data_IF_926791625437
#
_entry.id   IF_926791625437
#
_cell.length_a   1.000
_cell.length_b   1.000
_cell.length_c   1.000
_cell.angle_alpha   90.00
_cell.angle_beta   90.00
_cell.angle_gamma   90.00
#
_symmetry.space_group_name_H-M   'P 1'
#
loop_
_entity.id
_entity.type
_entity.pdbx_description
1 polymer ?
#
# COMPACT_ATOMS: atom_id res chain seq x y z
N UNK A 1 -26.07 1.29 3.59
CA UNK A 1 -25.15 2.30 3.85
C UNK A 1 -24.97 1.90 5.31
N UNK A 2 -25.58 1.25 6.53
CA UNK A 2 -25.28 0.57 7.61
C UNK A 2 -25.13 -0.62 7.21
N UNK A 3 -24.59 -1.41 6.71
CA UNK A 3 -23.92 -2.65 6.64
C UNK A 3 -25.15 -4.05 6.89
N UNK A 4 -26.46 -3.58 6.89
CA UNK A 4 -27.72 -4.15 7.83
C UNK A 4 -27.56 -5.65 7.08
N UNK A 5 -27.34 -5.67 5.53
CA UNK A 5 -27.37 -7.45 5.11
C UNK A 5 -26.15 -8.39 5.79
N UNK A 6 -25.21 -7.69 6.08
CA UNK A 6 -23.61 -8.64 7.30
C UNK A 6 -24.44 -8.89 8.60
N UNK A 7 -25.99 -8.71 9.14
CA UNK A 7 -26.24 -9.27 10.39
C UNK A 7 -26.64 -10.50 10.68
N UNK A 8 -27.65 -11.13 9.29
CA UNK A 8 -27.48 -12.37 8.71
C UNK A 8 -26.67 -13.24 9.41
N UNK A 9 -25.53 -12.72 8.48
CA UNK A 9 -24.31 -13.92 8.47
C UNK A 9 -23.82 -13.66 10.03
N UNK A 10 -23.52 -12.28 10.52
CA UNK A 10 -22.85 -12.55 11.81
C UNK A 10 -24.16 -13.16 13.12
N UNK A 11 -25.16 -13.29 12.61
CA UNK A 11 -26.27 -14.12 13.86
C UNK A 11 -26.04 -15.53 13.84
N UNK A 12 -25.84 -15.91 12.26
CA UNK A 12 -25.09 -17.01 11.88
C UNK A 12 -23.86 -17.46 12.44
N UNK A 13 -22.87 -16.97 12.58
CA UNK A 13 -21.67 -16.97 13.21
C UNK A 13 -21.62 -16.78 14.53
N UNK A 14 -22.59 -16.28 15.07
CA UNK A 14 -22.98 -16.27 16.58
C UNK A 14 -23.32 -17.69 17.14
N UNK A 15 -24.49 -18.11 16.09
CA UNK A 15 -24.90 -19.46 16.65
C UNK A 15 -24.03 -20.42 16.17
N UNK A 16 -23.25 -20.99 14.95
CA UNK A 16 -22.38 -21.91 14.81
C UNK A 16 -20.83 -21.27 14.18
N UNK A 17 -19.82 -22.29 13.64
CA UNK A 17 -18.67 -22.15 13.22
C UNK A 17 -19.45 -21.54 11.55
N UNK A 18 -18.82 -21.06 10.96
CA UNK A 18 -18.98 -20.37 9.52
C UNK A 18 -18.73 -21.53 8.69
N UNK A 19 -19.86 -21.54 7.32
CA UNK A 19 -18.91 -22.86 6.32
C UNK A 19 -18.28 -21.94 5.22
N UNK A 20 -17.90 -22.22 3.87
CA UNK A 20 -18.16 -21.96 2.82
C UNK A 20 -19.27 -21.78 2.03
N UNK A 21 -20.07 -22.82 2.29
CA UNK A 21 -21.35 -22.31 1.70
C UNK A 21 -21.93 -21.20 2.43
N UNK A 22 -21.61 -20.76 3.48
CA UNK A 22 -22.46 -19.43 4.15
C UNK A 22 -22.06 -18.12 3.70
N UNK A 23 -21.28 -18.28 2.67
CA UNK A 23 -20.65 -16.90 2.37
C UNK A 23 -21.82 -16.60 1.28
N UNK A 24 -21.33 -14.97 0.51
CA UNK A 24 -22.50 -14.34 -0.17
C UNK A 24 -21.42 -14.49 -1.87
N UNK A 25 -22.17 -14.57 -2.83
CA UNK A 25 -21.44 -14.43 -4.16
C UNK A 25 -21.01 -13.15 -4.40
N UNK A 26 -19.63 -13.07 -5.20
CA UNK A 26 -19.57 -11.67 -5.83
C UNK A 26 -20.01 -11.00 -6.77
N UNK A 27 -20.91 -9.37 -6.31
CA UNK A 27 -21.30 -8.88 -7.20
C UNK A 27 -20.81 -8.50 -8.69
N UNK A 28 -21.83 -8.34 -9.49
CA UNK A 28 -21.43 -8.14 -10.99
C UNK A 28 -20.87 -6.25 -11.35
N UNK A 29 -21.46 -6.03 -10.01
CA UNK A 29 -21.17 -4.25 -9.72
C UNK A 29 -20.03 -3.69 -9.10
N UNK A 30 -18.84 -4.45 -9.27
CA UNK A 30 -17.27 -4.60 -8.62
C UNK A 30 -16.74 -4.54 -9.93
N UNK A 31 -17.22 -3.21 -10.65
CA UNK A 31 -16.95 -2.56 -11.69
C UNK A 31 -17.20 -1.38 -11.67
N UNK A 32 -16.06 -0.13 -10.96
CA UNK A 32 -15.68 1.11 -10.82
C UNK A 32 -17.03 2.16 -11.06
N UNK A 33 -17.18 3.07 -10.60
CA UNK A 33 -17.02 4.56 -10.14
C UNK A 33 -17.19 5.54 -9.32
N UNK A 34 -16.12 6.41 -9.39
CA UNK A 34 -16.35 7.47 -8.35
C UNK A 34 -16.20 7.77 -7.33
N UNK A 35 -15.68 9.21 -6.43
CA UNK A 35 -15.59 9.38 -5.21
C UNK A 35 -15.32 10.82 -5.23
N UNK A 36 -15.59 11.68 -4.09
CA UNK A 36 -15.57 13.02 -3.88
C UNK A 36 -16.16 13.16 -2.68
N UNK A 37 -15.01 13.10 -1.42
CA UNK A 37 -15.99 13.57 -0.16
C UNK A 37 -15.06 13.71 0.80
N UNK A 38 -14.43 14.94 1.31
CA UNK A 38 -12.94 15.35 2.30
C UNK A 38 -13.42 16.55 2.84
N UNK A 39 -13.71 17.39 2.08
CA UNK A 39 -13.98 18.81 2.53
C UNK A 39 -15.15 19.53 3.76
N UNK A 40 -15.72 17.85 4.05
CA UNK A 40 -16.70 18.34 5.17
C UNK A 40 -15.40 18.27 6.76
N UNK A 41 -14.64 17.73 7.13
CA UNK A 41 -14.06 17.67 8.20
C UNK A 41 -13.18 19.28 8.29
N UNK A 42 -12.77 20.31 7.81
CA UNK A 42 -12.69 21.45 7.47
C UNK A 42 -13.58 21.89 8.10
N UNK A 43 -15.12 22.14 8.53
CA UNK A 43 -15.60 22.36 7.95
C UNK A 43 -16.24 22.66 10.05
N UNK A 44 -16.16 21.57 10.71
CA UNK A 44 -16.48 21.36 12.01
C UNK A 44 -15.60 22.57 12.99
N UNK A 45 -14.29 22.55 13.16
CA UNK A 45 -13.89 23.28 13.83
C UNK A 45 -14.31 25.01 13.67
N UNK A 46 -14.72 25.18 12.34
CA UNK A 46 -15.16 26.64 12.26
C UNK A 46 -16.64 26.69 12.60
N UNK A 47 -17.13 25.90 12.65
CA UNK A 47 -18.94 25.98 13.19
C UNK A 47 -18.54 25.82 15.29
N UNK A 48 -17.98 25.03 15.78
CA UNK A 48 -17.36 25.26 17.26
C UNK A 48 -17.25 26.15 17.30
N UNK A 49 -16.09 27.30 16.59
CA UNK A 49 -15.81 28.41 16.79
C UNK A 49 -16.82 29.53 16.92
N UNK A 50 -17.74 29.36 16.00
CA UNK A 50 -18.77 30.28 15.75
C UNK A 50 -20.06 29.95 17.39
N UNK A 51 -20.52 29.08 17.52
CA UNK A 51 -21.31 28.47 19.16
C UNK A 51 -20.54 28.96 20.38
N UNK A 52 -19.09 29.19 19.98
CA UNK A 52 -18.39 29.28 21.50
C UNK A 52 -18.21 30.71 21.47
N UNK A 53 -18.18 31.50 20.48
CA UNK A 53 -18.45 33.37 20.47
C UNK A 53 -19.59 33.51 20.95
N UNK A 54 -20.75 33.08 21.06
CA UNK A 54 -22.30 33.22 21.76
C UNK A 54 -22.10 33.47 23.31
N UNK A 55 -20.74 32.31 23.94
CA UNK A 55 -20.89 32.64 25.33
C UNK A 55 -19.84 33.79 25.66
N UNK A 56 -19.48 34.67 24.48
CA UNK A 56 -18.75 35.93 24.99
C UNK A 56 -19.39 37.04 25.64
N UNK A 57 -18.61 37.69 26.80
CA UNK A 57 -19.63 39.05 27.11
C UNK A 57 -20.10 40.18 26.19
N UNK A 58 -19.74 40.35 24.28
CA UNK A 58 -19.63 41.30 23.94
C UNK A 58 -20.64 40.96 22.42
N UNK A 59 -21.56 39.78 22.91
CA UNK A 59 -21.58 38.84 21.38
C UNK A 59 -23.34 39.73 21.06
N UNK A 60 -22.82 39.92 20.09
CA UNK A 60 -24.24 40.54 18.73
C UNK A 60 -24.98 39.31 18.42
N UNK A 61 -25.33 38.06 18.69
CA UNK A 61 -25.01 36.71 18.08
C UNK A 61 -27.12 36.14 18.91
N UNK A 62 -27.62 36.71 17.97
CA UNK A 62 -29.09 35.93 18.68
C UNK A 62 -29.12 34.46 18.99
N UNK A 63 -29.42 34.09 19.99
CA UNK A 63 -30.22 32.92 20.24
C UNK A 63 -30.88 31.73 19.22
N UNK A 64 -31.29 32.33 17.78
CA UNK A 64 -31.34 31.62 16.71
C UNK A 64 -30.19 31.71 15.86
N UNK A 65 -29.14 32.35 15.98
CA UNK A 65 -28.06 31.48 15.01
C UNK A 65 -27.42 30.58 15.83
N UNK A 66 -27.68 30.60 17.06
CA UNK A 66 -26.31 29.42 17.71
C UNK A 66 -27.24 28.26 17.74
N UNK A 67 -28.73 27.66 17.49
CA UNK A 67 -29.04 26.86 17.20
C UNK A 67 -28.88 26.39 16.00
N UNK A 68 -29.20 27.49 14.90
CA UNK A 68 -28.47 27.10 13.75
C UNK A 68 -26.94 26.64 13.27
N UNK A 69 -26.38 27.19 13.98
CA UNK A 69 -24.86 26.32 14.15
C UNK A 69 -24.93 24.99 14.57
N UNK A 70 -25.31 25.02 15.74
CA UNK A 70 -25.54 23.67 16.62
C UNK A 70 -26.28 22.78 15.78
N UNK A 71 -27.42 22.82 15.01
CA UNK A 71 -27.85 22.12 14.12
C UNK A 71 -26.92 21.33 12.95
N UNK A 72 -26.25 22.96 12.24
CA UNK A 72 -24.98 22.13 10.99
C UNK A 72 -24.55 21.74 11.94
N UNK A 73 -23.26 21.87 12.79
CA UNK A 73 -22.21 21.00 13.52
C UNK A 73 -23.30 19.61 13.58
N UNK A 74 -24.06 19.27 13.86
CA UNK A 74 -24.84 18.13 14.31
C UNK A 74 -24.79 17.24 13.30
N UNK A 75 -25.75 18.16 11.88
CA UNK A 75 -26.15 17.27 10.57
C UNK A 75 -24.31 16.50 10.02
N UNK A 76 -23.33 17.46 10.11
CA UNK A 76 -21.72 17.77 9.51
C UNK A 76 -21.58 16.33 9.94
N UNK A 77 -21.57 16.44 11.42
CA UNK A 77 -20.96 14.78 12.23
C UNK A 77 -21.46 13.92 11.64
N UNK A 78 -22.71 13.59 11.59
CA UNK A 78 -24.11 12.44 10.73
C UNK A 78 -23.37 12.21 9.91
N UNK A 79 -23.43 13.29 8.72
CA UNK A 79 -22.74 13.08 7.28
C UNK A 79 -21.53 12.55 7.14
N UNK A 80 -20.54 12.98 8.30
CA UNK A 80 -19.23 12.43 8.27
C UNK A 80 -19.10 10.98 8.46
N UNK A 81 -20.40 10.45 9.66
CA UNK A 81 -20.07 9.41 9.97
C UNK A 81 -20.63 8.54 8.91
N UNK A 82 -21.50 8.97 8.21
CA UNK A 82 -21.97 8.18 6.89
C UNK A 82 -20.91 7.89 5.53
N UNK A 83 -20.22 9.26 5.77
CA UNK A 83 -19.81 8.96 4.02
C UNK A 83 -18.17 8.25 4.21
N UNK A 84 -17.41 8.31 5.68
CA UNK A 84 -16.33 7.85 5.87
C UNK A 84 -16.07 6.39 5.55
N UNK A 85 -16.94 5.67 6.29
CA UNK A 85 -16.95 4.37 6.34
C UNK A 85 -17.50 3.72 5.17
N UNK A 86 -18.22 4.58 3.70
CA UNK A 86 -18.23 4.61 2.55
C UNK A 86 -16.92 4.51 1.64
N UNK A 87 -16.46 5.14 2.08
CA UNK A 87 -15.43 5.83 1.30
C UNK A 87 -14.04 4.50 1.63
N UNK A 88 -14.10 4.15 2.46
CA UNK A 88 -13.30 3.22 3.10
C UNK A 88 -14.01 2.03 2.22
N UNK A 89 -15.18 1.60 2.26
CA UNK A 89 -15.80 0.41 1.85
C UNK A 89 -15.37 0.52 0.12
N UNK A 90 -15.45 1.82 -0.55
CA UNK A 90 -15.48 1.82 -1.96
C UNK A 90 -14.16 1.21 -2.62
N UNK A 91 -12.87 2.10 -1.47
CA UNK A 91 -11.59 1.55 -1.91
C UNK A 91 -11.15 0.35 -1.33
N UNK A 92 -11.56 -0.33 -0.66
CA UNK A 92 -11.56 -2.02 -0.29
C UNK A 92 -11.78 -2.76 -1.90
N UNK A 93 -13.12 -2.31 -2.53
CA UNK A 93 -13.70 -2.85 -3.00
C UNK A 93 -12.57 -2.66 -4.95
N UNK A 94 -12.34 -1.24 -4.88
CA UNK A 94 -11.36 -0.69 -6.00
C UNK A 94 -9.95 -1.62 -5.98
N UNK A 95 -9.66 -1.90 -4.89
CA UNK A 95 -8.36 -2.80 -4.07
C UNK A 95 -8.81 -4.45 -4.88
N UNK A 96 -9.72 -5.18 -3.74
CA UNK A 96 -9.88 -6.39 -4.43
C UNK A 96 -9.58 -6.45 -5.97
N UNK A 97 -10.32 -5.84 -6.48
CA UNK A 97 -10.70 -5.80 -8.17
C UNK A 97 -9.40 -5.69 -8.85
N UNK A 98 -8.90 -4.72 -8.24
CA UNK A 98 -6.62 -5.00 -8.43
C UNK A 98 -6.25 -6.25 -8.40
N UNK A 99 -6.39 -6.85 -7.02
CA UNK A 99 -5.91 -7.79 -6.73
C UNK A 99 -6.03 -9.04 -7.83
N UNK A 100 -7.66 -9.12 -8.09
CA UNK A 100 -7.98 -10.34 -8.87
C UNK A 100 -7.35 -10.01 -10.54
N UNK A 101 -7.65 -8.61 -10.92
CA UNK A 101 -6.99 -8.38 -12.14
C UNK A 101 -5.50 -8.89 -12.70
N UNK A 102 -4.51 -8.01 -11.42
CA UNK A 102 -3.41 -8.69 -11.35
C UNK A 102 -3.17 -10.07 -11.09
N UNK A 103 -3.92 -10.72 -10.19
CA UNK A 103 -3.47 -11.94 -10.22
C UNK A 103 -4.19 -12.97 -11.06
N UNK A 104 -5.23 -12.76 -12.20
CA UNK A 104 -5.49 -13.49 -13.36
C UNK A 104 -4.09 -12.79 -14.33
N UNK A 105 -3.48 -11.63 -14.42
CA UNK A 105 -2.49 -11.59 -15.37
C UNK A 105 -1.39 -12.07 -15.12
N UNK A 106 -0.90 -12.55 -13.79
CA UNK A 106 0.21 -13.16 -12.96
C UNK A 106 -0.02 -15.12 -13.52
N UNK A 107 -1.10 -15.31 -13.59
CA UNK A 107 -1.69 -16.56 -13.92
C UNK A 107 -1.30 -16.50 -15.52
N UNK A 108 -1.96 -15.75 -16.13
CA UNK A 108 -1.74 -16.19 -17.34
C UNK A 108 -0.44 -16.26 -17.84
N UNK A 109 0.47 -14.97 -17.52
CA UNK A 109 2.16 -15.45 -17.62
C UNK A 109 2.43 -16.47 -17.65
N UNK A 110 1.80 -16.95 -16.31
CA UNK A 110 2.92 -18.37 -15.75
C UNK A 110 2.82 -19.25 -16.95
N UNK A 111 1.65 -19.53 -17.28
CA UNK A 111 1.17 -20.48 -18.92
C UNK A 111 1.85 -20.67 -19.61
N UNK A 112 1.98 -18.98 -20.38
CA UNK A 112 2.90 -19.10 -21.45
C UNK A 112 4.37 -18.85 -21.15
N UNK A 113 4.78 -18.49 -20.29
CA UNK A 113 6.59 -18.73 -20.06
C UNK A 113 7.07 -19.69 -20.52
N UNK A 114 8.50 -19.57 -20.46
CA UNK A 114 9.19 -21.04 -21.11
C UNK A 114 9.93 -21.46 -19.71
N UNK A 115 10.06 -23.14 -20.56
CA UNK A 115 10.35 -23.86 -19.36
C UNK A 115 11.73 -23.69 -18.46
N UNK A 116 12.77 -22.70 -19.31
CA UNK A 116 14.07 -21.97 -18.97
C UNK A 116 13.85 -21.14 -17.89
N UNK A 117 12.04 -19.92 -18.54
CA UNK A 117 11.93 -19.16 -17.87
C UNK A 117 11.35 -19.27 -16.75
N UNK A 118 10.98 -20.13 -16.28
CA UNK A 118 9.61 -20.82 -15.20
C UNK A 118 10.65 -21.70 -14.09
N UNK A 119 11.54 -22.13 -14.36
CA UNK A 119 13.24 -22.86 -13.72
C UNK A 119 13.63 -21.70 -12.94
N UNK A 120 13.61 -20.71 -13.47
CA UNK A 120 14.39 -19.59 -13.30
C UNK A 120 13.71 -18.61 -11.98
N UNK A 121 12.35 -18.89 -12.07
CA UNK A 121 11.57 -18.16 -11.12
C UNK A 121 10.35 -19.62 -11.07
N UNK A 122 10.85 -19.75 -9.47
CA UNK A 122 10.39 -20.72 -8.32
C UNK A 122 8.98 -20.81 -8.42
N UNK A 123 8.36 -21.84 -8.65
CA UNK A 123 6.76 -22.28 -8.29
C UNK A 123 6.29 -21.10 -6.61
N UNK A 124 7.36 -21.42 -5.97
CA UNK A 124 7.46 -21.05 -4.44
C UNK A 124 7.24 -19.22 -4.80
N UNK A 125 8.11 -18.74 -5.34
CA UNK A 125 8.16 -17.33 -5.77
C UNK A 125 6.89 -16.54 -6.13
N UNK A 126 6.46 -17.02 -7.01
CA UNK A 126 5.20 -17.03 -7.88
C UNK A 126 3.97 -17.14 -6.77
N UNK A 127 3.60 -18.23 -5.78
CA UNK A 127 2.94 -18.06 -4.69
C UNK A 127 2.45 -17.18 -3.98
N UNK A 128 4.37 -16.84 -3.25
CA UNK A 128 4.74 -15.76 -2.39
C UNK A 128 4.06 -14.73 -3.05
N UNK A 129 4.56 -14.01 -4.51
CA UNK A 129 4.04 -12.94 -5.50
C UNK A 129 2.56 -12.92 -5.29
N UNK A 130 1.73 -14.00 -5.24
CA UNK A 130 0.41 -14.00 -5.28
C UNK A 130 -0.17 -14.00 -3.79
N UNK A 131 0.35 -14.42 -2.60
CA UNK A 131 0.07 -14.55 -1.61
C UNK A 131 0.58 -12.76 -0.92
N UNK A 132 1.28 -12.53 -1.40
CA UNK A 132 1.96 -11.24 -0.17
C UNK A 132 2.13 -10.27 -1.06
N UNK A 133 2.63 -10.13 -2.60
CA UNK A 133 2.98 -8.79 -3.18
C UNK A 133 1.22 -8.34 -3.58
N UNK A 134 0.80 -9.48 -4.23
CA UNK A 134 -0.81 -8.67 -4.49
C UNK A 134 -1.51 -8.05 -3.37
N UNK A 135 -1.58 -8.79 -2.36
CA UNK A 135 -2.02 -7.75 -0.50
C UNK A 135 -1.29 -6.91 -0.99
N UNK A 136 -0.43 -6.35 -0.80
CA UNK A 136 0.21 -4.74 -1.36
C UNK A 136 -1.22 -3.66 -1.21
N UNK A 137 -1.55 -4.14 -2.20
CA UNK A 137 -3.01 -3.00 -3.07
C UNK A 137 -3.74 -2.69 -2.29
N UNK A 138 -4.36 -3.51 -1.15
CA UNK A 138 -5.27 -2.83 -0.50
C UNK A 138 -4.62 -1.81 0.53
N UNK A 139 -3.97 -1.80 0.79
CA UNK A 139 -2.87 -0.80 1.72
C UNK A 139 -2.79 0.70 0.69
N UNK A 140 -2.24 0.12 -0.43
CA UNK A 140 -1.77 1.23 -1.02
C UNK A 140 -3.10 2.47 -2.20
N UNK A 141 -3.89 1.29 -2.53
CA UNK A 141 -5.16 2.20 -3.03
C UNK A 141 -5.75 3.17 -2.01
N UNK A 142 -5.97 2.82 -0.53
CA UNK A 142 -6.45 3.62 0.55
C UNK A 142 -5.85 4.91 0.76
N UNK A 143 -4.22 4.49 0.56
CA UNK A 143 -3.49 5.16 0.79
C UNK A 143 -2.95 6.18 -0.24
N UNK A 144 -3.16 6.19 -1.73
CA UNK A 144 -3.14 7.01 -2.92
C UNK A 144 -3.63 8.29 -2.98
N UNK A 145 -4.69 8.04 -2.42
CA UNK A 145 -5.83 9.39 -2.30
C UNK A 145 -5.28 10.84 -1.45
N UNK A 146 -4.66 10.05 -0.07
CA UNK A 146 -3.91 10.64 0.59
C UNK A 146 -2.86 11.97 0.17
N UNK A 147 -2.23 11.40 -0.70
CA UNK A 147 -0.84 12.28 -1.94
C UNK A 147 -1.21 13.80 -1.80
N UNK A 148 -2.41 13.66 -2.69
CA UNK A 148 -3.12 14.68 -3.19
C UNK A 148 -4.14 15.35 -2.28
N UNK A 149 -5.01 15.16 -1.20
CA UNK A 149 -5.58 15.41 -0.70
C UNK A 149 -4.85 16.14 0.79
N UNK A 150 -3.86 15.80 1.16
CA UNK A 150 -3.34 16.63 2.06
C UNK A 150 -3.02 17.82 1.54
N UNK A 151 -1.46 18.20 0.24
CA UNK A 151 -1.95 19.68 0.04
C UNK A 151 -3.20 20.93 0.09
N UNK A 152 -4.16 20.17 -1.01
CA UNK A 152 -5.50 20.69 -0.54
C UNK A 152 -5.81 21.03 0.92
N UNK A 153 -5.96 20.11 1.72
CA UNK A 153 -6.49 20.34 2.49
C UNK A 153 -5.61 21.24 3.82
N UNK A 154 -4.15 21.06 3.39
CA UNK A 154 -3.07 22.04 4.12
C UNK A 154 -3.42 23.62 3.69
N UNK A 155 -3.63 23.89 2.38
CA UNK A 155 -4.17 25.14 1.53
C UNK A 155 -5.33 25.77 2.53
N UNK A 156 -6.26 24.65 2.48
CA UNK A 156 -8.22 24.95 2.69
C UNK A 156 -7.55 25.95 4.42
N UNK A 157 -7.07 25.05 5.49
CA UNK A 157 -6.82 25.01 6.34
C UNK A 157 -6.02 26.13 6.83
N UNK A 158 -4.87 26.67 6.23
CA UNK A 158 -3.81 27.33 5.86
C UNK A 158 -4.60 29.03 5.67
N UNK A 159 -5.53 29.08 4.52
CA UNK A 159 -6.52 30.09 4.61
C UNK A 159 -7.13 30.20 5.48
N UNK A 160 -8.00 29.28 5.75
CA UNK A 160 -9.09 29.34 7.31
C UNK A 160 -8.15 30.33 8.55
N UNK A 161 -6.93 29.71 8.93
CA UNK A 161 -6.08 30.31 9.56
C UNK A 161 -5.49 31.46 9.50
N UNK A 162 -5.06 31.77 8.33
CA UNK A 162 -5.11 33.18 7.51
C UNK A 162 -6.11 34.23 7.85
N UNK A 163 -7.20 34.15 7.49
CA UNK A 163 -8.46 34.95 7.97
C UNK A 163 -8.55 34.89 9.45
N UNK A 164 -8.56 34.48 10.14
CA UNK A 164 -8.92 34.44 11.48
C UNK A 164 -7.65 35.34 12.28
N UNK A 165 -6.36 35.06 11.99
CA UNK A 165 -5.09 35.37 12.76
C UNK A 165 -3.95 36.42 11.87
N UNK A 166 -4.29 36.63 10.72
CA UNK A 166 -3.82 37.07 10.07
C UNK A 166 -2.23 36.55 9.61
N UNK A 167 -1.65 37.24 9.68
CA UNK A 167 0.24 37.22 9.31
C UNK A 167 0.76 35.66 10.14
N UNK A 168 -0.16 35.38 11.41
CA UNK A 168 -0.02 34.45 12.24
C UNK A 168 0.53 32.99 11.74
N UNK A 169 -0.87 32.98 10.87
CA UNK A 169 -1.16 31.76 10.00
C UNK A 169 0.72 31.44 9.46
N UNK A 170 1.33 32.17 9.07
CA UNK A 170 2.70 32.11 8.43
C UNK A 170 3.58 31.26 9.35
N UNK A 171 3.36 31.60 10.63
CA UNK A 171 4.54 30.70 11.51
C UNK A 171 3.95 29.00 11.78
N UNK A 172 2.77 28.96 11.67
CA UNK A 172 2.19 27.65 11.73
C UNK A 172 2.50 26.72 10.31
N UNK A 173 2.51 27.88 9.15
CA UNK A 173 2.96 27.00 7.98
C UNK A 173 4.45 26.95 7.69
N UNK A 174 5.40 27.70 8.41
CA UNK A 174 6.71 27.35 8.46
C UNK A 174 7.10 25.86 9.38
N UNK A 175 5.96 25.76 10.36
CA UNK A 175 6.58 24.82 11.35
C UNK A 175 5.92 23.39 10.38
N UNK A 176 4.95 23.57 9.75
CA UNK A 176 4.29 22.62 9.15
C UNK A 176 5.43 21.73 7.77
N UNK A 177 5.55 22.72 7.40
CA UNK A 177 6.69 23.14 6.00
C UNK A 177 7.80 22.61 6.66
N UNK A 178 8.39 22.84 7.68
CA UNK A 178 9.59 21.97 8.24
C UNK A 178 9.31 20.31 8.33
N UNK A 179 8.28 19.84 8.98
CA UNK A 179 7.64 18.39 9.15
C UNK A 179 7.48 18.14 7.96
N UNK A 180 6.85 18.10 6.60
CA UNK A 180 6.70 17.59 5.50
C UNK A 180 7.57 16.86 5.08
N UNK A 181 9.12 17.41 5.31
CA UNK A 181 10.12 16.39 4.13
C UNK A 181 10.93 15.78 5.73
N UNK A 182 10.06 16.05 7.29
CA UNK A 182 10.64 14.89 7.97
C UNK A 182 9.94 13.58 8.30
N UNK A 183 8.81 14.19 8.10
CA UNK A 183 7.57 12.95 7.22
C UNK A 183 7.88 11.94 6.39
N UNK A 184 8.63 12.40 5.31
CA UNK A 184 8.98 12.08 3.86
C UNK A 184 10.02 11.09 4.16
N UNK A 185 11.42 11.54 5.06
CA UNK A 185 12.29 11.06 5.38
C UNK A 185 12.26 9.35 6.33
N UNK A 186 11.25 9.98 7.77
CA UNK A 186 11.10 8.79 8.50
C UNK A 186 10.06 7.79 7.97
N UNK A 187 8.66 8.20 6.74
CA UNK A 187 7.82 7.34 6.22
C UNK A 187 8.85 6.25 4.89
N UNK A 188 9.64 7.08 4.29
CA UNK A 188 10.75 5.80 3.54
C UNK A 188 11.81 5.26 4.13
N UNK A 189 11.91 5.70 5.42
CA UNK A 189 12.94 4.54 6.28
C UNK A 189 12.19 3.80 6.33
N UNK A 190 10.97 3.98 7.14
CA UNK A 190 9.94 3.18 7.95
C UNK A 190 9.32 2.12 6.64
N UNK A 191 9.50 2.29 5.77
CA UNK A 191 9.22 1.25 4.42
C UNK A 191 10.13 0.42 3.92
N UNK A 192 11.41 1.34 3.99
CA UNK A 192 12.85 0.06 3.87
C UNK A 192 13.31 -0.41 5.04
N UNK A 193 13.28 -0.39 6.23
CA UNK A 193 13.27 -1.31 7.21
C UNK A 193 11.95 -2.73 7.08
N UNK A 194 10.62 -2.04 7.06
CA UNK A 194 9.74 -3.17 6.48
C UNK A 194 10.37 -4.28 5.33
N UNK A 195 10.71 -3.85 4.54
CA UNK A 195 11.27 -4.63 3.40
C UNK A 195 11.96 -5.15 4.10
N UNK A 196 13.41 -5.02 4.49
CA UNK A 196 14.74 -5.54 5.31
C UNK A 196 13.58 -6.81 6.43
N UNK A 197 12.87 -6.39 7.16
CA UNK A 197 12.48 -7.26 7.94
C UNK A 197 11.68 -8.64 7.57
N UNK A 198 11.10 -7.94 6.34
CA UNK A 198 10.41 -9.33 5.07
C UNK A 198 11.67 -10.43 5.11
N UNK A 199 12.68 -9.47 4.29
CA UNK A 199 13.44 -10.28 3.75
C UNK A 199 14.17 -11.28 4.92
N UNK A 200 14.69 -11.11 5.60
CA UNK A 200 15.37 -11.69 6.97
C UNK A 200 14.10 -12.95 7.72
N UNK A 201 12.65 -12.58 7.64
CA UNK A 201 11.70 -13.51 8.00
C UNK A 201 12.13 -14.83 6.87
N UNK A 202 11.88 -14.10 5.76
CA UNK A 202 12.12 -15.13 4.35
C UNK A 202 13.40 -16.23 4.81
N UNK A 203 14.13 -15.66 4.83
CA UNK A 203 15.17 -16.84 5.60
C UNK A 203 15.19 -17.34 6.25
N UNK A 204 15.21 -17.09 7.53
CA UNK A 204 14.38 -17.87 8.16
C UNK A 204 12.95 -18.58 8.35
N UNK A 205 12.20 -18.55 7.47
CA UNK A 205 11.00 -19.30 7.26
C UNK A 205 11.95 -20.21 5.86
N UNK A 206 12.32 -20.06 5.17
CA UNK A 206 12.87 -21.15 4.22
C UNK A 206 13.67 -22.32 4.78
N UNK A 207 14.59 -21.85 5.75
CA UNK A 207 15.24 -22.94 6.81
C UNK A 207 14.25 -23.56 7.72
N UNK A 208 13.81 -23.07 8.24
CA UNK A 208 12.63 -23.87 8.89
C UNK A 208 11.75 -25.09 7.92
N UNK A 209 11.55 -24.39 7.24
CA UNK A 209 10.67 -25.61 5.70
C UNK A 209 11.65 -26.74 5.86
N UNK A 210 13.33 -26.32 5.39
CA UNK A 210 14.04 -27.51 4.76
C UNK A 210 14.23 -28.30 6.61
N UNK A 211 14.16 -27.42 7.98
CA UNK A 211 13.96 -28.19 8.98
C UNK A 211 13.02 -29.29 9.30
N UNK A 212 12.36 -29.04 8.57
CA UNK A 212 10.81 -29.89 9.02
C UNK A 212 10.17 -30.81 7.96
N UNK A 213 10.98 -30.72 7.04
CA UNK A 213 11.44 -31.75 5.78
C UNK A 213 12.71 -32.54 5.90
N UNK A 214 13.50 -32.44 6.49
CA UNK A 214 14.64 -33.03 6.68
C UNK A 214 14.46 -33.98 8.28
N UNK A 215 13.40 -33.51 9.20
CA UNK A 215 13.55 -33.39 10.34
C UNK A 215 13.78 -35.15 10.58
N UNK A 216 13.62 -36.14 10.42
CA UNK A 216 13.95 -37.21 10.24
C UNK A 216 15.75 -37.87 10.38
N UNK A 217 16.01 -36.92 9.68
CA UNK A 217 17.59 -37.46 9.45
C UNK A 217 18.14 -36.07 10.53
N UNK A 218 17.71 -34.96 11.10
CA UNK A 218 18.49 -34.14 11.71
C UNK A 218 18.17 -34.77 12.95
N UNK A 219 16.92 -35.34 13.45
CA UNK A 219 17.02 -36.76 14.62
C UNK A 219 17.99 -37.86 14.69
N UNK A 220 17.85 -38.37 13.38
CA UNK A 220 19.07 -39.42 13.13
C UNK A 220 20.56 -39.01 13.69
N UNK A 221 21.29 -38.35 13.53
CA UNK A 221 22.25 -37.76 13.34
C UNK A 221 22.19 -36.75 14.65
N UNK A 222 21.50 -36.46 15.57
CA UNK A 222 21.24 -35.50 16.79
C UNK A 222 21.97 -34.09 16.67
N UNK A 223 21.34 -33.57 15.78
CA UNK A 223 21.82 -32.31 14.95
C UNK A 223 21.22 -30.87 15.51
N UNK A 224 20.33 -31.27 16.18
CA UNK A 224 18.98 -30.36 16.76
C UNK A 224 19.53 -29.10 17.10
N UNK A 225 20.61 -29.32 18.50
CA UNK A 225 21.15 -28.32 19.13
C UNK A 225 21.42 -27.40 17.89
N UNK A 226 22.89 -27.85 16.88
CA UNK A 226 23.25 -26.96 15.82
C UNK A 226 22.37 -26.28 15.18
N UNK A 227 20.92 -27.37 15.20
CA UNK A 227 19.94 -26.12 13.59
C UNK A 227 19.40 -25.18 14.32
N UNK A 228 19.00 -25.57 15.97
CA UNK A 228 18.64 -24.47 16.79
C UNK A 228 19.48 -23.21 16.84
N UNK A 229 20.54 -23.29 16.96
CA UNK A 229 21.50 -22.37 17.46
C UNK A 229 21.52 -21.74 15.93
N UNK A 230 21.54 -21.76 14.97
CA UNK A 230 21.37 -21.23 13.27
C UNK A 230 20.16 -20.48 13.31
N UNK A 231 19.30 -21.53 13.52
CA UNK A 231 17.88 -20.50 13.70
C UNK A 231 17.56 -19.49 14.60
N UNK A 232 18.26 -19.22 15.69
CA UNK A 232 18.29 -18.43 16.71
C UNK A 232 19.30 -16.89 16.00
N UNK A 233 19.88 -17.46 15.57
CA UNK A 233 21.05 -16.49 15.27
C UNK A 233 20.26 -15.73 13.33
N UNK A 234 19.15 -16.41 12.60
CA UNK A 234 18.48 -15.65 12.02
C UNK A 234 18.02 -14.62 12.77
N UNK A 235 17.21 -15.56 13.91
CA UNK A 235 16.15 -14.67 14.70
C UNK A 235 16.67 -13.77 15.27
N UNK A 236 17.95 -13.42 15.98
CA UNK A 236 18.65 -12.22 16.12
C UNK A 236 18.87 -10.81 15.11
N UNK A 237 18.81 -11.48 14.07
CA UNK A 237 19.24 -10.33 12.56
C UNK A 237 17.82 -10.39 12.07
N UNK A 238 16.97 -10.80 12.47
CA UNK A 238 15.17 -10.05 12.08
C UNK A 238 15.00 -9.30 13.17
N UNK A 239 14.90 -9.88 14.36
CA UNK A 239 14.69 -8.86 15.98
C UNK A 239 15.49 -7.58 16.05
N UNK A 240 16.53 -7.52 15.61
CA UNK A 240 17.43 -5.74 15.29
C UNK A 240 16.65 -5.35 14.64
N UNK A 241 16.26 -5.60 13.12
CA UNK A 241 15.70 -5.09 12.38
C UNK A 241 14.44 -4.54 12.68
N UNK A 242 13.41 -5.65 13.51
CA UNK A 242 12.19 -5.19 14.11
C UNK A 242 11.96 -4.25 15.28
N UNK A 243 13.63 -4.03 15.95
CA UNK A 243 13.38 -3.08 17.17
C UNK A 243 13.93 -1.58 16.42
N UNK A 244 14.58 -1.77 15.88
CA UNK A 244 14.89 -0.29 14.55
C UNK A 244 13.90 0.06 14.59
N UNK A 245 12.59 -0.95 13.72
CA UNK A 245 11.44 -0.45 12.79
C UNK A 245 10.39 0.75 13.94
N UNK A 246 10.41 -0.47 14.98
CA UNK A 246 9.61 -0.21 16.22
C UNK A 246 10.05 1.20 17.28
N UNK A 247 11.56 1.23 17.19
CA UNK A 247 12.08 2.67 17.55
C UNK A 247 11.47 3.79 16.61
N UNK A 248 11.80 3.61 15.55
CA UNK A 248 11.40 4.37 14.53
C UNK A 248 9.80 4.68 14.73
N UNK A 249 9.12 3.79 14.65
CA UNK A 249 7.31 4.11 15.11
C UNK A 249 7.40 4.72 16.19
N UNK A 250 7.79 4.57 17.53
CA UNK A 250 7.56 4.97 18.55
C UNK A 250 7.91 6.42 18.89
N UNK A 251 9.16 7.07 17.71
CA UNK A 251 9.78 8.91 17.53
C UNK A 251 8.50 8.83 16.93
N UNK A 252 7.64 8.38 15.77
CA UNK A 252 6.87 9.32 14.54
C UNK A 252 5.84 9.64 15.73
N UNK A 253 4.82 8.54 16.68
CA UNK A 253 3.72 8.14 17.74
C UNK A 253 4.29 9.81 18.53
N UNK A 254 5.53 9.20 19.25
CA UNK A 254 5.88 10.86 20.19
C UNK A 254 5.89 12.24 19.13
N UNK A 255 6.35 12.04 18.23
CA UNK A 255 6.47 13.59 17.39
C UNK A 255 5.11 13.83 17.02
N UNK A 256 4.38 12.50 16.67
CA UNK A 256 2.42 13.11 16.33
C UNK A 256 2.11 13.74 17.86
N UNK A 257 2.21 13.05 18.43
CA UNK A 257 1.62 13.41 20.32
C UNK A 257 2.50 14.77 20.94
N UNK A 258 3.37 15.29 20.42
CA UNK A 258 4.11 16.61 20.61
C UNK A 258 3.45 18.16 19.65
N UNK A 259 3.32 17.48 18.74
CA UNK A 259 3.60 18.35 17.68
C UNK A 259 2.26 19.31 17.50
N UNK A 260 1.15 19.04 18.32
CA UNK A 260 0.02 19.66 18.77
C UNK A 260 0.04 20.42 19.48
N UNK A 261 1.04 20.45 20.46
CA UNK A 261 1.08 21.28 21.45
C UNK A 261 2.02 22.33 21.00
N UNK A 262 3.35 22.06 20.24
CA UNK A 262 4.22 22.85 19.78
C UNK A 262 3.88 23.39 18.45
N UNK A 263 2.71 23.16 17.58
CA UNK A 263 2.17 24.02 16.80
C UNK A 263 1.26 25.17 17.38
N UNK A 264 0.28 24.39 18.77
CA UNK A 264 -0.18 25.35 19.61
C UNK A 264 0.19 26.42 20.23
N UNK A 265 1.71 26.44 20.84
CA UNK A 265 2.55 27.27 21.34
C UNK A 265 3.22 28.24 20.53
N UNK A 266 3.58 27.85 18.70
CA UNK A 266 4.03 28.60 18.01
C UNK A 266 3.16 29.35 17.58
N UNK A 267 1.63 28.98 17.28
CA UNK A 267 0.98 30.06 16.56
C UNK A 267 0.31 31.27 17.76
N UNK A 268 -0.14 30.67 19.02
CA UNK A 268 -0.79 31.81 19.77
C UNK A 268 0.94 32.66 20.73
N UNK A 269 2.04 32.18 20.70
CA UNK A 269 3.05 32.97 21.37
C UNK A 269 3.50 34.31 19.88
N UNK A 270 2.96 33.74 18.94
CA UNK A 270 3.40 34.78 17.49
C UNK A 270 2.11 35.86 17.44
N UNK A 271 1.15 35.19 18.08
CA UNK A 271 -0.46 36.20 17.68
C UNK A 271 -0.18 36.95 18.96
N UNK A 272 0.28 36.67 19.90
CA UNK A 272 0.26 37.75 21.76
C UNK A 272 1.61 38.18 21.16
N UNK A 273 2.69 37.93 20.26
CA UNK A 273 3.62 39.32 20.05
C UNK A 273 3.26 40.39 19.11
N UNK A 274 2.39 39.74 18.36
CA UNK A 274 1.81 40.51 17.25
C UNK A 274 0.44 41.69 17.77
N UNK A 275 0.38 41.21 19.22
CA UNK A 275 -0.92 42.15 19.95
C UNK A 275 -2.03 41.56 19.45
N UNK A 276 -2.80 40.18 18.64
CA UNK A 276 -4.01 39.80 18.61
C UNK A 276 -4.67 39.32 19.37
N UNK A 277 -5.66 39.76 19.51
CA UNK A 277 -7.07 39.73 20.43
C UNK A 277 -7.13 37.85 20.78
N UNK A 278 -6.74 37.33 21.51
CA UNK A 278 -6.44 35.68 21.91
C UNK A 278 -8.05 35.43 22.42
N UNK A 279 -9.21 35.76 21.44
CA UNK A 279 -10.90 35.42 21.60
C UNK A 279 -10.83 33.87 21.45
N UNK A 280 -11.83 33.52 22.73
CA UNK A 280 -11.82 31.83 23.53
C UNK A 280 -12.11 31.28 21.38
N UNK A 281 -13.23 31.93 20.85
CA UNK A 281 -13.12 31.73 19.43
C UNK A 281 -12.26 31.15 18.40
N UNK A 282 -11.11 32.37 18.53
CA UNK A 282 -10.13 32.36 18.03
C UNK A 282 -9.13 31.02 18.09
N UNK A 283 -8.66 31.05 19.51
CA UNK A 283 -8.42 29.65 19.96
C UNK A 283 -8.85 28.36 19.47
N UNK A 284 -10.33 28.55 19.88
CA UNK A 284 -10.71 26.88 19.83
C UNK A 284 -10.57 26.53 17.94
N UNK A 285 -11.40 27.48 17.69
CA UNK A 285 -10.56 27.39 16.25
C UNK A 285 -9.71 26.67 15.60
N UNK A 286 -8.48 27.25 15.83
CA UNK A 286 -7.29 27.32 15.52
C UNK A 286 -6.89 25.90 15.89
N UNK A 287 -7.25 25.58 17.27
CA UNK A 287 -6.63 24.14 17.46
C UNK A 287 -7.25 23.21 17.04
N UNK A 288 -8.06 23.16 16.59
CA UNK A 288 -9.10 22.03 15.97
C UNK A 288 -8.33 21.81 14.19
N UNK A 289 -8.25 23.05 13.62
CA UNK A 289 -7.76 23.29 12.71
C UNK A 289 -6.47 23.02 12.96
N UNK A 290 -5.86 23.25 13.88
CA UNK A 290 -4.08 22.42 13.93
C UNK A 290 -3.94 21.03 13.99
N UNK A 291 -5.23 20.61 14.58
CA UNK A 291 -5.29 18.79 15.02
C UNK A 291 -5.93 18.51 13.33
N UNK A 292 -6.62 18.83 12.44
CA UNK A 292 -6.80 18.52 11.43
C UNK A 292 -5.12 18.32 10.55
N UNK A 293 -4.57 19.27 10.24
CA UNK A 293 -3.67 19.61 9.62
C UNK A 293 -2.33 18.13 10.58
N UNK A 294 -2.26 18.05 11.86
CA UNK A 294 -1.48 17.30 12.41
C UNK A 294 -1.99 15.97 11.98
N UNK A 295 -2.96 15.11 12.12
CA UNK A 295 -3.87 14.24 11.21
C UNK A 295 -3.06 13.90 9.86
N UNK A 296 -3.52 15.02 9.15
CA UNK A 296 -2.59 15.12 7.74
C UNK A 296 -1.38 14.82 7.23
N UNK A 297 -0.39 15.33 7.69
CA UNK A 297 0.82 15.88 8.02
C UNK A 297 1.33 14.28 8.49
N UNK A 298 0.81 13.47 9.73
CA UNK A 298 1.81 12.60 10.96
C UNK A 298 1.12 11.55 10.48
N UNK A 299 -0.41 10.93 10.10
CA UNK A 299 -0.59 9.85 10.00
C UNK A 299 -0.72 9.57 8.52
N UNK A 300 -1.42 10.34 7.45
CA UNK A 300 -1.59 10.35 6.55
C UNK A 300 -0.74 10.18 5.35
N UNK A 301 -0.25 11.84 5.60
CA UNK A 301 1.58 11.28 4.79
C UNK A 301 2.36 10.65 5.17
N UNK A 302 2.85 10.66 5.74
CA UNK A 302 3.67 9.39 6.71
C UNK A 302 3.30 7.96 5.73
N UNK A 303 1.86 7.48 6.39
CA UNK A 303 1.39 6.29 6.11
C UNK A 303 0.95 5.97 4.29
N UNK A 304 0.95 6.90 3.61
CA UNK A 304 1.35 6.76 2.41
C UNK A 304 2.63 7.09 1.90
N UNK A 305 3.64 7.13 2.19
CA UNK A 305 4.93 7.09 1.77
C UNK A 305 5.36 5.84 1.88
N UNK A 306 5.14 5.47 3.10
CA UNK A 306 5.23 4.08 3.86
C UNK A 306 4.65 2.97 2.91
N UNK A 307 2.85 3.01 2.72
CA UNK A 307 2.90 1.87 1.71
C UNK A 307 3.00 1.73 0.68
N UNK A 308 3.19 3.18 -0.45
CA UNK A 308 3.39 3.01 -1.78
C UNK A 308 5.31 2.77 -1.71
N UNK A 309 6.16 3.05 -0.52
CA UNK A 309 7.33 2.64 -0.95
C UNK A 309 7.67 0.83 -1.08
N UNK A 310 6.55 0.47 -0.01
CA UNK A 310 6.36 -1.36 -0.52
C UNK A 310 5.58 -1.51 -1.48
N UNK A 311 4.54 -1.26 -2.55
CA UNK A 311 3.77 -1.16 -3.07
C UNK A 311 4.73 -1.21 -4.75
N UNK A 312 5.62 -0.10 -4.69
CA UNK A 312 6.55 0.05 -5.71
C UNK A 312 7.89 -1.20 -5.71
N UNK A 313 8.05 -1.95 -4.60
CA UNK A 313 9.24 -2.65 -4.67
C UNK A 313 8.33 -4.23 -4.59
N UNK A 314 6.95 -3.87 -4.37
CA UNK A 314 5.69 -5.49 -5.18
C UNK A 314 5.96 -4.98 -6.58
N UNK A 315 5.82 -4.05 -7.14
CA UNK A 315 5.30 -3.97 -8.78
C UNK A 315 6.55 -3.97 -9.52
N UNK A 316 7.53 -3.71 -8.96
CA UNK A 316 9.24 -4.05 -9.44
C UNK A 316 9.34 -5.44 -9.60
N UNK A 317 8.66 -6.47 -8.60
CA UNK A 317 8.82 -7.90 -8.70
C UNK A 317 7.85 -8.43 -9.53
N UNK A 318 6.40 -7.97 -9.35
CA UNK A 318 5.64 -8.49 -10.51
C UNK A 318 6.12 -7.78 -11.93
N UNK A 319 6.50 -6.91 -12.38
CA UNK A 319 6.65 -6.54 -13.39
C UNK A 319 8.16 -7.63 -14.00
N UNK A 320 8.97 -8.03 -13.14
CA UNK A 320 10.32 -8.62 -13.77
C UNK A 320 9.92 -9.73 -14.08
N UNK A 321 8.44 -10.58 -13.51
CA UNK A 321 8.32 -11.78 -13.55
C UNK A 321 7.01 -11.72 -15.31
N UNK A 322 6.55 -10.74 -14.98
CA UNK A 322 5.65 -9.98 -16.32
C UNK A 322 6.60 -9.92 -17.89
N UNK A 323 7.44 -10.08 -17.47
CA UNK A 323 9.06 -9.50 -18.50
C UNK A 323 9.57 -10.78 -18.77
N UNK A 324 9.56 -11.76 -18.43
CA UNK A 324 10.18 -13.05 -18.81
C UNK A 324 9.98 -13.70 -20.26
N UNK A 325 10.78 -14.56 -20.78
CA UNK A 325 10.59 -15.27 -22.03
C UNK A 325 9.60 -16.27 -22.26
N UNK A 326 8.43 -16.23 -22.90
CA UNK A 326 6.87 -16.85 -23.29
C UNK A 326 8.17 -18.00 -24.17
N UNK A 327 7.12 -19.33 -23.81
CA UNK A 327 7.21 -20.21 -24.57
C UNK A 327 7.15 -19.88 -26.02
N UNK A 328 8.08 -19.97 -27.02
CA UNK A 328 7.57 -19.72 -29.25
C UNK A 328 6.87 -20.74 -29.30
N UNK A 329 5.53 -20.65 -29.44
CA UNK A 329 4.59 -21.65 -29.68
C UNK A 329 5.49 -21.28 -31.21
N UNK A 330 5.64 -22.53 -31.64
CA UNK A 330 5.81 -22.85 -33.82
C UNK A 330 4.13 -22.73 -34.01
N UNK A 331 3.63 -21.39 -34.75
CA UNK A 331 2.80 -20.79 -35.05
C UNK A 331 2.00 -22.12 -36.42
N UNK A 332 2.01 -23.14 -36.16
CA UNK A 332 1.05 -23.72 -37.30
C UNK A 332 0.59 -23.20 -38.48
N UNK A 333 -0.14 -21.80 -38.74
CA UNK A 333 -0.22 -21.00 -39.29
C UNK A 333 0.82 -19.81 -40.36
N UNK A 334 1.14 -19.73 -39.44
CA UNK A 334 2.65 -18.71 -40.45
C UNK A 334 4.03 -19.68 -41.26
N UNK A 335 3.66 -21.34 -41.06
CA UNK A 335 4.47 -22.05 -42.17
C UNK A 335 3.73 -22.37 -43.38
N UNK A 336 2.38 -22.45 -43.32
CA UNK A 336 1.55 -22.80 -44.20
C UNK A 336 1.84 -21.73 -45.82
N UNK A 337 2.58 -20.91 -45.44
CA UNK A 337 2.54 -19.56 -46.56
C UNK A 337 4.09 -20.43 -47.19
N UNK A 338 4.87 -20.74 -46.43
CA UNK A 338 6.25 -21.01 -47.49
C UNK A 338 7.13 -22.19 -46.93
N UNK A 339 6.08 -23.32 -46.36
CA UNK A 339 6.12 -24.54 -46.11
C UNK A 339 4.71 -24.93 -47.23
N UNK A 340 5.50 -25.57 -48.65
CA UNK A 340 4.24 -26.32 -49.44
C UNK A 340 4.09 -27.59 -48.72
N UNK A 341 2.58 -27.91 -48.84
CA UNK A 341 1.77 -29.20 -48.60
C UNK A 341 3.25 -30.36 -47.81
N UNK A 342 3.89 -30.45 -46.90
CA UNK A 342 4.49 -31.75 -46.96
C UNK A 342 3.46 -33.22 -47.50
N UNK A 343 4.31 -33.27 -48.40
CA UNK A 343 3.85 -34.70 -48.78
C UNK A 343 4.59 -35.72 -48.20
N UNK A 344 3.96 -36.18 -47.64
CA UNK A 344 3.61 -37.83 -46.69
C UNK A 344 4.24 -38.52 -47.91
N UNK A 345 5.63 -38.64 -48.02
CA UNK A 345 5.68 -39.88 -49.38
C UNK A 345 5.19 -41.29 -48.76
N UNK A 346 4.23 -42.06 -49.92
CA UNK A 346 3.97 -43.05 -49.19
C UNK A 346 4.82 -44.18 -48.77
N UNK A 347 5.91 -43.98 -48.87
CA UNK A 347 6.82 -44.73 -48.50
C UNK A 347 7.24 -44.55 -47.23
N UNK A 348 7.13 -43.28 -46.43
CA UNK A 348 7.09 -43.31 -45.15
C UNK A 348 5.99 -43.27 -44.26
N UNK A 349 4.80 -43.59 -44.38
CA UNK A 349 3.55 -44.06 -43.55
C UNK A 349 4.01 -44.19 -42.25
N UNK A 350 5.40 -44.75 -41.37
CA UNK A 350 5.37 -45.55 -40.61
C UNK A 350 6.20 -44.40 -39.69
N UNK A 351 6.35 -43.66 -40.07
CA UNK A 351 7.12 -41.99 -39.08
C UNK A 351 6.24 -41.11 -38.63
N UNK A 352 5.94 -41.24 -37.59
CA UNK A 352 5.32 -40.15 -36.81
C UNK A 352 6.24 -39.27 -36.37
N UNK A 353 7.29 -39.02 -36.00
CA UNK A 353 8.14 -38.05 -35.53
C UNK A 353 9.31 -38.01 -35.50
N UNK A 354 10.18 -37.27 -37.08
CA UNK A 354 11.59 -37.44 -37.30
C UNK A 354 12.52 -35.92 -36.68
N UNK A 355 13.56 -36.43 -36.69
CA UNK A 355 14.42 -35.78 -35.47
C UNK A 355 15.61 -35.73 -36.45
N UNK A 356 16.04 -34.67 -37.11
CA UNK A 356 17.46 -34.52 -37.81
C UNK A 356 18.36 -33.49 -37.25
N UNK A 357 19.57 -33.83 -36.75
CA UNK A 357 20.49 -33.29 -35.94
C UNK A 357 19.90 -32.05 -34.73
N UNK A 358 19.66 -32.36 -34.10
CA UNK A 358 19.13 -31.54 -33.12
C UNK A 358 20.10 -31.38 -31.98
N UNK A 359 20.38 -30.11 -31.83
CA UNK A 359 20.95 -29.82 -30.39
C UNK A 359 20.04 -29.47 -29.70
N UNK A 360 20.56 -29.37 -28.32
CA UNK A 360 19.53 -28.73 -27.34
C UNK A 360 20.83 -28.50 -25.77
N UNK A 361 19.95 -26.93 -25.09
CA UNK A 361 21.02 -26.99 -24.27
C UNK A 361 20.51 -26.11 -23.19
N UNK A 362 20.47 -26.08 -21.98
CA UNK A 362 19.83 -25.70 -20.72
C UNK A 362 19.76 -24.12 -20.24
N UNK A 363 21.05 -23.49 -21.00
CA UNK A 363 21.24 -22.26 -20.85
C UNK A 363 21.35 -21.82 -21.65
N UNK A 364 21.19 -20.46 -22.26
CA UNK A 364 20.47 -19.69 -23.13
C UNK A 364 22.23 -18.91 -23.77
N UNK A 365 23.10 -18.85 -22.38
CA UNK A 365 24.34 -17.91 -22.14
C UNK A 365 25.41 -19.15 -23.48
N UNK A 366 25.39 -20.08 -23.55
CA UNK A 366 25.46 -21.22 -24.41
C UNK A 366 25.36 -21.27 -25.87
N UNK A 367 24.45 -20.81 -26.15
CA UNK A 367 23.84 -20.45 -27.45
C UNK A 367 24.63 -19.25 -28.60
N UNK A 368 25.55 -18.41 -27.78
CA UNK A 368 25.99 -17.59 -28.17
C UNK A 368 27.55 -17.63 -28.47
N UNK A 369 27.57 -18.35 -27.72
CA UNK A 369 29.67 -19.39 -28.07
C UNK A 369 29.34 -20.17 -28.96
N UNK A 370 28.54 -19.92 -29.87
CA UNK A 370 28.96 -21.61 -31.23
C UNK A 370 30.50 -20.81 -31.90
N UNK A 371 31.03 -22.17 -32.66
CA UNK A 371 32.56 -21.27 -32.95
C UNK A 371 31.52 -21.13 -34.13
N UNK A 372 31.24 -19.64 -34.45
CA UNK A 372 30.47 -19.30 -36.25
C UNK A 372 29.89 -18.09 -35.63
N UNK A 373 29.13 -17.54 -34.80
CA UNK A 373 28.69 -16.20 -34.55
C UNK A 373 29.79 -14.95 -33.54
N UNK A 374 31.08 -14.98 -33.72
CA UNK A 374 31.77 -14.05 -33.77
C UNK A 374 31.79 -12.99 -35.19
N UNK A 375 30.63 -12.25 -35.44
CA UNK A 375 30.74 -10.97 -35.86
C UNK A 375 30.99 -9.80 -34.93
N UNK A 376 32.03 -9.10 -34.89
CA UNK A 376 32.94 -7.62 -34.22
C UNK A 376 32.15 -7.02 -34.32
N UNK A 377 31.69 -6.39 -32.75
CA UNK A 377 31.09 -4.91 -33.07
C UNK A 377 32.10 -4.53 -31.60
N UNK A 378 32.75 -3.83 -31.64
CA UNK A 378 33.85 -3.59 -30.91
C UNK A 378 33.88 -2.70 -29.73
N UNK A 379 34.38 -3.06 -28.53
CA UNK A 379 34.69 -2.59 -27.55
C UNK A 379 35.30 -0.49 -27.81
N UNK A 380 34.26 -0.50 -27.30
CA UNK A 380 34.72 1.44 -26.16
C UNK A 380 34.43 1.49 -25.47
N UNK A 381 35.64 2.24 -24.75
CA UNK A 381 35.58 2.42 -23.19
C UNK A 381 34.44 3.24 -22.44
#
# INVERSE_FOLDING_TARGET
MFCRWLNSLFKLGFTRQLKVDDLYDVRPQDESNHLADKLEKVIQPYLVGEVIDYFSPDTQMTSQDVYTYAIALTVTGMIQMCILPLYFYSMHCVAMQMKAAVGAIIYRKILKMSSYSLHKTSTGQVVNMLSTDVNTFDYATEAFHFIWIAPIEIAIVLYLIYRRMGIAAFFTLTVILSMVPLQFLLGYLFGTLRTRIGSEKDKRTLLMNEVITGMSIIKMYCWEKPISHLITQLRRQELKQIWHSSVLMSVNKSLFLASGRLLALVIFAAAWKMGLPLTAKTVFSSIGWIEILQLSVFFFLFSAIEKNTQLAASLKRIQRVLLLDDMHTVDGTRNKANIGPVRISESDSNIAVEINSMTAFWDSHLQNNKPGNSKANDVQM
#
